data_IF_295982521333
#
_entry.id   IF_295982521333
#
_cell.length_a   1.000
_cell.length_b   1.000
_cell.length_c   1.000
_cell.angle_alpha   90.00
_cell.angle_beta   90.00
_cell.angle_gamma   90.00
#
_symmetry.space_group_name_H-M   'P 1'
#
loop_
_entity.id
_entity.type
_entity.pdbx_description
1 polymer ?
#
# COMPACT_ATOMS: atom_id res chain seq x y z
N UNK A 1 -5.76 -7.73 -9.52
CA UNK A 1 -5.25 -8.90 -8.75
C UNK A 1 -5.89 -8.23 -7.38
N UNK A 2 -6.76 -9.57 -7.06
CA UNK A 2 -7.59 -9.81 -5.70
C UNK A 2 -6.28 -10.00 -4.75
N UNK A 3 -6.34 -9.29 -3.34
CA UNK A 3 -5.74 -9.49 -1.93
C UNK A 3 -6.14 -10.74 -0.99
N UNK A 4 -5.64 -11.66 -1.10
CA UNK A 4 -6.58 -12.41 0.26
C UNK A 4 -5.82 -12.54 1.74
N UNK A 5 -6.57 -12.02 2.72
CA UNK A 5 -6.34 -11.43 3.67
C UNK A 5 -6.43 -12.91 4.64
N UNK A 6 -5.80 -13.56 5.27
CA UNK A 6 -5.59 -15.04 6.28
C UNK A 6 -5.18 -14.46 7.33
N UNK A 7 -5.91 -14.46 9.11
CA UNK A 7 -5.11 -13.89 10.14
C UNK A 7 -4.72 -16.07 10.22
N UNK A 8 -3.45 -15.52 11.05
CA UNK A 8 -2.91 -16.67 11.77
C UNK A 8 -3.49 -16.66 13.04
N UNK A 9 -3.88 -18.39 13.34
CA UNK A 9 -3.94 -18.61 14.56
C UNK A 9 -3.27 -18.77 15.62
N UNK A 10 -3.72 -18.91 16.78
CA UNK A 10 -3.02 -18.93 17.93
C UNK A 10 -1.82 -20.34 18.07
N UNK A 11 -2.44 -21.14 17.26
CA UNK A 11 -1.63 -22.58 16.35
C UNK A 11 -0.27 -22.57 15.53
N UNK A 12 -0.36 -21.06 14.84
CA UNK A 12 0.67 -20.78 13.95
C UNK A 12 -0.46 -20.98 12.70
N UNK A 13 -1.32 -22.13 12.69
CA UNK A 13 -1.97 -22.19 11.34
C UNK A 13 -2.65 -21.36 10.67
N UNK A 14 -2.73 -21.01 9.28
CA UNK A 14 -4.07 -20.16 8.38
C UNK A 14 -5.09 -21.11 8.40
N UNK A 15 -5.87 -20.00 8.08
CA UNK A 15 -7.77 -20.78 8.36
C UNK A 15 -7.54 -21.09 6.43
N UNK A 16 -8.45 -21.63 5.85
CA UNK A 16 -8.33 -22.30 4.23
C UNK A 16 -9.61 -21.69 3.49
N UNK A 17 -10.20 -20.04 4.32
CA UNK A 17 -11.13 -19.07 3.81
C UNK A 17 -10.42 -18.05 4.46
N UNK A 18 -10.20 -16.83 3.32
CA UNK A 18 -9.84 -15.61 3.59
C UNK A 18 -10.74 -14.53 4.14
N UNK A 19 -10.59 -13.77 5.40
CA UNK A 19 -11.49 -12.93 5.87
C UNK A 19 -11.71 -11.51 6.17
N UNK A 20 -10.56 -11.39 4.83
CA UNK A 20 -10.79 -9.99 4.26
C UNK A 20 -10.14 -10.32 2.55
N UNK A 21 -10.72 -9.60 1.53
CA UNK A 21 -10.32 -9.39 0.07
C UNK A 21 -10.27 -8.07 -0.13
N UNK A 22 -9.22 -7.76 -0.94
CA UNK A 22 -9.45 -6.42 -2.16
C UNK A 22 -8.53 -6.15 -2.99
N UNK A 23 -9.45 -5.76 -3.85
CA UNK A 23 -9.08 -5.67 -5.46
C UNK A 23 -7.73 -4.55 -5.75
N UNK A 24 -6.84 -5.08 -6.41
CA UNK A 24 -5.58 -3.96 -6.39
C UNK A 24 -5.71 -4.09 -7.69
N UNK A 25 -5.11 -2.59 -8.93
CA UNK A 25 -5.05 -2.89 -10.33
C UNK A 25 -3.54 -3.14 -10.56
N UNK A 26 -3.05 -3.27 -11.60
CA UNK A 26 -1.86 -3.71 -12.30
C UNK A 26 -1.92 -2.83 -13.92
N UNK A 27 -1.56 -2.39 -14.07
CA UNK A 27 -1.53 -1.68 -15.81
C UNK A 27 -0.50 -1.75 -16.46
N UNK A 28 -0.89 -2.83 -17.51
CA UNK A 28 0.26 -3.05 -18.76
C UNK A 28 -0.48 -2.66 -19.89
N UNK A 29 1.24 -1.94 -20.06
CA UNK A 29 0.80 -0.70 -21.19
C UNK A 29 2.13 -1.77 -22.56
N UNK A 30 1.07 -2.03 -23.25
CA UNK A 30 1.02 -2.92 -24.63
C UNK A 30 2.22 -2.20 -25.47
N UNK A 31 1.93 -0.95 -25.51
CA UNK A 31 3.07 -0.07 -26.29
C UNK A 31 4.33 -0.12 -26.29
N UNK A 32 4.35 -0.02 -25.10
CA UNK A 32 5.94 0.07 -24.28
C UNK A 32 6.27 -1.15 -23.63
N UNK A 33 5.50 -2.21 -23.87
CA UNK A 33 6.40 -3.68 -22.93
C UNK A 33 6.43 -3.39 -21.36
N UNK A 34 5.41 -2.22 -20.62
CA UNK A 34 5.70 -2.04 -19.59
C UNK A 34 4.59 -2.64 -18.91
N UNK A 35 4.68 -2.90 -17.42
CA UNK A 35 4.10 -3.57 -16.57
C UNK A 35 4.03 -2.54 -15.11
N UNK A 36 3.27 -1.72 -14.99
CA UNK A 36 2.62 -0.95 -13.56
C UNK A 36 2.29 -1.80 -12.38
N UNK A 37 3.14 -1.95 -11.33
CA UNK A 37 2.68 -2.60 -10.31
C UNK A 37 2.48 -1.87 -9.32
N UNK A 38 0.92 -2.38 -8.49
CA UNK A 38 0.22 -1.22 -7.45
C UNK A 38 1.55 -1.07 -6.49
N UNK A 39 1.54 -0.06 -5.56
CA UNK A 39 1.67 0.07 -3.92
C UNK A 39 0.59 -0.95 -3.30
N UNK A 40 1.53 -1.64 -2.36
CA UNK A 40 0.64 -2.59 -1.18
C UNK A 40 1.33 -2.71 -0.15
N UNK A 41 0.81 -2.26 0.95
CA UNK A 41 1.32 -2.09 1.86
C UNK A 41 0.07 -2.15 3.02
N UNK A 42 0.63 -2.96 4.37
CA UNK A 42 -0.19 -3.10 5.05
C UNK A 42 0.72 -2.47 6.63
N UNK A 43 0.66 -1.54 7.18
CA UNK A 43 1.33 -1.04 8.41
C UNK A 43 0.38 -1.18 9.67
N UNK A 44 0.83 -1.95 10.62
CA UNK A 44 0.69 -2.02 11.95
C UNK A 44 1.14 -1.46 12.86
N UNK A 45 0.51 -1.06 13.78
CA UNK A 45 1.07 -0.22 15.06
C UNK A 45 0.48 -0.65 16.34
N UNK A 46 0.81 -0.20 17.78
CA UNK A 46 0.32 -0.51 18.67
C UNK A 46 -0.22 1.15 19.42
N UNK A 47 0.25 2.35 18.37
CA UNK A 47 0.00 2.90 18.93
C UNK A 47 -1.47 4.06 18.06
N UNK A 48 -1.92 3.04 16.65
CA UNK A 48 -2.82 3.81 15.46
C UNK A 48 -2.94 2.61 15.32
N UNK A 49 -4.25 2.90 14.85
CA UNK A 49 -5.34 1.59 13.97
C UNK A 49 -4.07 1.27 12.75
N UNK A 50 -4.32 -0.03 12.43
CA UNK A 50 -3.85 -0.60 11.08
C UNK A 50 -4.15 0.15 9.82
N UNK A 51 -3.37 0.04 9.01
CA UNK A 51 -3.53 0.91 7.65
C UNK A 51 -3.57 -0.16 6.44
N UNK A 52 -4.16 -0.84 5.47
CA UNK A 52 -3.99 -0.97 4.09
C UNK A 52 -3.49 0.14 2.90
N UNK A 53 -2.80 0.26 2.50
CA UNK A 53 -2.36 1.33 1.43
C UNK A 53 -2.71 0.66 0.04
N UNK A 54 -3.13 1.26 -0.46
CA UNK A 54 -3.26 0.61 -1.85
C UNK A 54 -3.00 2.00 -2.94
N UNK A 55 -1.43 2.18 -3.37
CA UNK A 55 -1.20 2.97 -4.76
C UNK A 55 -1.91 2.45 -6.11
N UNK A 56 -2.85 3.27 -6.85
CA UNK A 56 -3.11 3.32 -7.97
C UNK A 56 -2.89 4.72 -8.87
N UNK A 57 -2.39 4.48 -10.39
CA UNK A 57 -2.72 5.54 -10.96
C UNK A 57 -1.68 7.11 -10.40
N UNK A 58 -2.18 7.74 -9.46
CA UNK A 58 -1.66 8.76 -9.15
C UNK A 58 -2.67 9.25 -7.69
N UNK A 59 -3.43 8.54 -7.04
CA UNK A 59 -3.71 8.31 -6.14
C UNK A 59 -3.49 7.55 -5.01
N UNK A 60 -2.92 7.48 -3.75
CA UNK A 60 -3.11 6.33 -2.69
C UNK A 60 -4.58 6.16 -1.98
N UNK A 61 -5.07 5.16 -1.70
CA UNK A 61 -5.85 4.62 -1.08
C UNK A 61 -5.61 4.32 0.28
N UNK A 62 -6.27 4.69 0.80
CA UNK A 62 -5.69 4.33 2.78
C UNK A 62 -7.25 3.77 3.52
N UNK A 63 -6.98 2.39 3.67
CA UNK A 63 -7.93 2.01 4.22
C UNK A 63 -7.92 1.82 5.79
N UNK A 64 -8.92 2.30 6.62
CA UNK A 64 -8.68 1.83 7.90
C UNK A 64 -9.16 0.84 8.56
N UNK A 65 -8.53 -0.05 9.89
CA UNK A 65 -8.78 -0.57 10.08
C UNK A 65 -10.38 -0.64 11.47
N UNK A 66 -11.23 -1.49 11.41
CA UNK A 66 -12.53 -1.26 11.43
C UNK A 66 -12.66 -2.41 12.81
N UNK A 67 -14.01 -1.92 13.62
CA UNK A 67 -13.79 -3.00 14.74
C UNK A 67 -14.43 -4.41 15.20
N UNK A 68 -15.34 -4.25 13.56
CA UNK A 68 -16.15 -5.67 12.54
C UNK A 68 -15.43 -6.07 11.52
N UNK A 69 -14.30 -5.31 11.27
CA UNK A 69 -13.69 -5.93 9.93
C UNK A 69 -12.43 -5.63 9.38
N UNK A 70 -11.27 -6.42 9.03
CA UNK A 70 -10.08 -6.10 8.98
C UNK A 70 -9.74 -4.65 8.63
N UNK A 71 -10.37 -4.65 7.56
CA UNK A 71 -10.03 -3.18 6.83
C UNK A 71 -11.43 -2.46 6.62
N UNK A 72 -11.72 -1.55 6.69
CA UNK A 72 -13.32 -0.60 6.35
C UNK A 72 -13.28 -0.85 4.49
N UNK A 73 -14.53 -0.95 3.89
CA UNK A 73 -14.18 -0.93 2.89
C UNK A 73 -14.43 0.26 1.92
N UNK A 74 -14.66 1.61 2.75
CA UNK A 74 -14.59 3.28 2.62
C UNK A 74 -12.63 3.46 2.57
N UNK A 75 -12.17 3.42 1.33
CA UNK A 75 -10.62 4.17 1.62
C UNK A 75 -11.30 5.87 1.69
N UNK A 76 -9.86 6.41 2.06
CA UNK A 76 -9.70 7.89 1.96
C UNK A 76 -9.00 8.02 0.71
N UNK A 77 -8.86 8.82 0.20
CA UNK A 77 -8.04 9.40 -1.11
C UNK A 77 -7.59 10.07 -0.89
N UNK A 78 -5.87 9.76 -0.94
CA UNK A 78 -5.07 10.76 -1.05
C UNK A 78 -4.33 11.18 -2.61
N UNK A 79 -4.28 12.48 -3.23
CA UNK A 79 -3.69 12.66 -4.27
C UNK A 79 -2.22 12.58 -3.91
N UNK A 80 -1.43 11.50 -4.69
CA UNK A 80 0.29 11.39 -4.60
C UNK A 80 0.44 10.54 -5.56
N UNK A 81 1.57 10.88 -6.21
CA UNK A 81 2.37 10.01 -7.18
C UNK A 81 2.80 8.68 -6.98
N UNK A 82 2.56 8.25 -7.05
CA UNK A 82 2.72 6.58 -7.07
C UNK A 82 3.69 5.69 -8.63
N UNK A 83 4.91 5.32 -7.86
CA UNK A 83 5.92 4.92 -8.57
C UNK A 83 5.52 3.78 -9.44
N UNK A 84 5.55 3.57 -10.82
CA UNK A 84 5.49 2.72 -11.99
C UNK A 84 5.39 1.59 -11.51
N UNK A 85 6.88 1.12 -10.72
CA UNK A 85 7.22 0.03 -9.59
C UNK A 85 6.85 0.20 -8.35
N UNK A 86 5.52 -0.01 -7.87
CA UNK A 86 4.66 0.03 -6.76
C UNK A 86 5.66 -1.11 -5.05
N UNK A 87 5.85 -2.17 -6.01
CA UNK A 87 6.56 -2.96 -5.06
C UNK A 87 8.03 -3.17 -4.70
N UNK A 88 8.27 -1.73 -5.04
CA UNK A 88 9.95 -1.02 -4.37
C UNK A 88 9.61 -0.30 -2.90
N UNK A 89 8.13 0.12 -2.80
CA UNK A 89 7.47 0.83 -1.82
C UNK A 89 8.25 0.13 -0.33
N UNK A 90 8.28 1.22 0.91
CA UNK A 90 8.82 0.43 2.17
C UNK A 90 8.00 1.27 2.89
N UNK A 91 8.46 0.84 4.06
CA UNK A 91 7.57 1.27 5.18
C UNK A 91 8.38 1.53 6.68
N UNK A 92 8.64 2.62 7.20
CA UNK A 92 9.60 2.86 8.10
C UNK A 92 8.96 4.12 9.35
N UNK A 93 9.29 3.67 10.46
CA UNK A 93 9.16 5.09 11.15
C UNK A 93 10.63 6.18 10.93
N UNK A 94 10.11 6.85 9.83
CA UNK A 94 11.39 8.07 9.63
C UNK A 94 11.95 9.24 10.58
N UNK A 95 10.89 9.76 11.12
CA UNK A 95 11.10 10.78 12.17
C UNK A 95 10.73 10.44 13.27
N UNK A 96 10.48 9.14 13.62
CA UNK A 96 10.83 8.55 15.31
C UNK A 96 9.64 9.14 16.00
N UNK A 97 8.32 8.90 15.09
CA UNK A 97 6.94 9.58 16.05
C UNK A 97 5.77 7.91 16.48
N UNK A 98 7.04 6.96 16.11
CA UNK A 98 6.48 5.87 16.35
C UNK A 98 5.10 4.85 15.38
N UNK A 99 4.67 5.98 14.49
CA UNK A 99 4.32 5.41 13.71
C UNK A 99 4.90 5.04 12.10
N UNK A 100 4.30 4.09 11.68
CA UNK A 100 5.37 3.96 10.27
C UNK A 100 4.77 4.62 8.77
N UNK A 101 5.95 5.27 8.36
CA UNK A 101 5.87 6.04 7.76
C UNK A 101 5.76 4.92 5.78
N UNK A 102 5.04 5.93 5.14
CA UNK A 102 5.19 5.02 3.42
C UNK A 102 6.69 6.04 2.99
N UNK A 103 7.48 5.14 2.10
CA UNK A 103 8.16 5.46 1.70
C UNK A 103 8.10 5.08 0.25
N UNK A 104 8.05 5.79 -1.37
CA UNK A 104 7.50 5.43 -2.35
C UNK A 104 9.07 5.94 -2.83
N UNK A 105 9.68 5.03 -3.64
CA UNK A 105 10.91 5.00 -4.64
C UNK A 105 10.40 5.39 -6.04
N UNK A 106 10.77 6.67 -6.67
CA UNK A 106 10.61 6.78 -8.10
C UNK A 106 12.02 6.82 -8.89
N UNK A 107 12.27 5.72 -9.67
CA UNK A 107 13.46 5.73 -10.60
C UNK A 107 13.18 6.15 -11.98
N UNK A 108 14.01 5.81 -12.80
CA UNK A 108 14.36 6.22 -14.02
C UNK A 108 13.64 6.12 -14.84
N UNK A 109 12.94 5.15 -14.68
CA UNK A 109 11.55 4.68 -15.61
C UNK A 109 10.07 5.59 -15.61
N UNK A 110 10.31 6.17 -14.09
CA UNK A 110 9.00 6.94 -13.82
C UNK A 110 8.73 8.37 -14.64
N UNK A 111 7.82 9.17 -14.37
CA UNK A 111 7.56 10.44 -15.04
C UNK A 111 8.73 11.49 -14.71
N UNK A 112 9.07 12.25 -15.63
CA UNK A 112 10.13 13.25 -15.59
C UNK A 112 9.96 14.12 -13.84
N UNK A 113 8.65 14.62 -13.45
CA UNK A 113 8.45 15.43 -13.12
C UNK A 113 8.95 14.87 -11.18
N UNK A 114 9.25 13.18 -11.13
CA UNK A 114 9.18 12.75 -9.78
C UNK A 114 10.34 11.38 -10.17
N UNK A 115 10.80 11.73 -11.28
CA UNK A 115 11.95 10.94 -11.63
C UNK A 115 13.19 10.98 -10.78
N UNK A 116 13.95 9.79 -10.02
CA UNK A 116 15.11 9.59 -9.28
C UNK A 116 14.93 10.42 -7.83
N UNK A 117 13.23 10.32 -7.16
CA UNK A 117 12.93 10.92 -6.07
C UNK A 117 12.79 9.54 -5.36
N UNK A 118 12.45 10.03 -3.98
CA UNK A 118 11.99 9.17 -3.12
C UNK A 118 11.28 10.19 -2.06
N UNK A 119 9.83 9.59 -2.25
CA UNK A 119 8.59 10.50 -1.71
C UNK A 119 8.88 9.68 -0.25
N UNK A 120 8.01 10.85 0.91
CA UNK A 120 8.15 10.13 2.43
C UNK A 120 6.31 10.66 2.04
N UNK A 121 5.83 9.98 2.57
CA UNK A 121 4.13 10.16 3.56
C UNK A 121 4.24 9.64 4.66
N UNK A 122 4.19 10.68 5.38
CA UNK A 122 4.19 11.01 6.52
C UNK A 122 2.41 11.19 7.45
N UNK A 123 2.83 9.96 8.12
CA UNK A 123 1.57 9.87 9.40
C UNK A 123 1.92 10.81 10.50
N UNK A 124 1.14 12.34 10.23
CA UNK A 124 0.81 12.66 11.42
C UNK A 124 0.05 12.50 12.68
#
# INVERSE_FOLDING_TARGET
MELQFFPQLQSGKFPDKPVYRQDATAQVSIGNAQVNLPVLKALASDQAPALLLIGDEDHLKVYQSAKEKLFSSKSIRLKQAIPLNGMLASTADVDQNGKMDLILPFTHLDPEAVRNQLHFVLQQ
#
